data_IF_166963212757
#
_entry.id   IF_166963212757
#
_cell.length_a   1.000
_cell.length_b   1.000
_cell.length_c   1.000
_cell.angle_alpha   90.00
_cell.angle_beta   90.00
_cell.angle_gamma   90.00
#
_symmetry.space_group_name_H-M   'P 1'
#
loop_
_entity.id
_entity.type
_entity.pdbx_description
1 polymer ?
#
# COMPACT_ATOMS: atom_id res chain seq x y z
N UNK A 1 -4.47 12.82 19.47
CA UNK A 1 -2.89 12.33 20.76
C UNK A 1 -2.61 10.93 20.05
N UNK A 2 -3.14 10.40 19.12
CA UNK A 2 -2.30 8.91 18.92
C UNK A 2 -1.04 9.31 17.92
N UNK A 3 -1.14 10.69 17.17
CA UNK A 3 0.00 10.81 16.29
C UNK A 3 1.12 11.24 17.21
N UNK A 4 1.01 11.47 18.12
CA UNK A 4 2.75 11.39 18.96
C UNK A 4 3.21 10.26 19.60
N UNK A 5 2.39 9.34 19.75
CA UNK A 5 2.56 7.76 20.06
C UNK A 5 4.02 7.37 19.26
N UNK A 6 4.01 7.02 18.02
CA UNK A 6 4.48 6.31 17.35
C UNK A 6 6.18 6.94 16.88
N UNK A 7 6.36 8.38 17.22
CA UNK A 7 7.74 8.73 17.59
C UNK A 7 9.11 8.10 18.02
N UNK A 8 8.22 6.93 19.36
CA UNK A 8 9.21 6.24 20.34
C UNK A 8 9.41 4.67 20.00
N UNK A 9 9.27 4.01 18.44
CA UNK A 9 9.53 2.93 18.33
C UNK A 9 10.92 2.95 17.54
N UNK A 10 11.74 2.42 17.97
CA UNK A 10 13.30 2.24 17.69
C UNK A 10 12.87 1.76 15.97
N UNK A 11 14.32 2.05 15.22
CA UNK A 11 14.81 1.31 14.20
C UNK A 11 14.82 -0.05 14.67
N UNK A 12 15.05 -0.61 15.76
CA UNK A 12 15.26 -1.67 16.06
C UNK A 12 14.02 -3.07 16.39
N UNK A 13 13.15 -2.43 16.44
CA UNK A 13 11.86 -3.06 16.84
C UNK A 13 10.63 -2.93 15.39
N UNK A 14 11.23 -1.77 14.35
CA UNK A 14 10.67 -1.91 13.39
C UNK A 14 11.07 -2.29 11.92
N UNK A 15 12.30 -3.29 12.55
CA UNK A 15 13.43 -3.99 11.79
C UNK A 15 12.93 -5.72 12.51
N UNK A 16 12.81 -5.75 13.65
CA UNK A 16 12.41 -6.89 14.28
C UNK A 16 10.78 -7.80 14.15
N UNK A 17 9.87 -6.66 13.13
CA UNK A 17 8.68 -7.00 12.76
C UNK A 17 9.36 -7.07 11.24
N UNK A 18 10.36 -6.70 11.16
CA UNK A 18 10.51 -6.80 9.26
C UNK A 18 10.64 -7.93 8.57
N UNK A 19 11.07 -9.20 9.43
CA UNK A 19 11.29 -10.55 8.81
C UNK A 19 10.84 -11.12 9.96
N UNK A 20 9.47 -11.71 10.06
CA UNK A 20 9.23 -12.83 11.12
C UNK A 20 10.10 -13.70 11.92
N UNK A 21 9.89 -12.85 13.07
CA UNK A 21 11.58 -13.87 13.36
C UNK A 21 13.11 -13.47 13.57
N UNK A 22 13.10 -11.63 13.08
CA UNK A 22 14.72 -11.61 12.85
C UNK A 22 14.31 -10.13 13.43
N UNK A 23 14.83 -9.77 14.34
CA UNK A 23 15.48 -8.19 15.32
C UNK A 23 16.34 -7.55 13.93
N UNK A 24 16.34 -5.91 14.10
CA UNK A 24 17.23 -5.52 13.10
C UNK A 24 18.81 -5.60 13.60
N UNK A 25 19.25 -6.03 14.74
CA UNK A 25 20.36 -6.40 15.13
C UNK A 25 20.81 -7.86 14.44
N UNK A 26 19.81 -8.65 13.89
CA UNK A 26 19.81 -9.90 13.38
C UNK A 26 20.27 -9.77 11.94
N UNK A 27 19.18 -8.82 11.40
CA UNK A 27 19.04 -8.41 10.00
C UNK A 27 20.23 -7.46 9.69
N UNK A 28 20.93 -6.63 10.59
CA UNK A 28 22.22 -6.08 10.24
C UNK A 28 23.23 -7.26 10.20
N UNK A 29 23.33 -7.98 11.45
CA UNK A 29 24.16 -9.16 11.03
C UNK A 29 23.96 -10.25 9.78
N UNK A 30 22.87 -10.75 9.14
CA UNK A 30 22.37 -11.54 8.20
C UNK A 30 23.18 -10.26 6.89
N UNK A 31 22.65 -9.05 7.29
CA UNK A 31 22.81 -8.03 5.54
C UNK A 31 24.32 -7.34 6.00
N UNK A 32 24.70 -6.88 7.06
CA UNK A 32 25.63 -6.26 7.08
C UNK A 32 25.28 -4.95 7.15
N UNK A 33 26.63 -3.64 6.90
CA UNK A 33 26.39 -2.80 5.84
C UNK A 33 25.45 -2.62 4.95
N UNK A 34 25.04 -3.00 4.23
CA UNK A 34 23.59 -3.16 3.10
C UNK A 34 22.69 -2.75 3.92
N UNK A 35 21.98 -3.11 4.91
CA UNK A 35 20.83 -3.10 5.55
C UNK A 35 21.02 -1.40 5.49
N UNK A 36 21.99 -0.95 6.25
CA UNK A 36 21.82 0.80 6.45
C UNK A 36 21.70 1.53 5.18
N UNK A 37 22.38 0.95 4.16
CA UNK A 37 22.20 1.36 2.74
C UNK A 37 20.75 1.45 2.55
N UNK A 38 20.27 0.38 2.55
CA UNK A 38 18.76 -0.05 1.43
C UNK A 38 18.18 0.86 2.96
N UNK A 39 18.02 0.62 4.03
CA UNK A 39 16.74 1.45 4.65
C UNK A 39 17.02 3.22 4.14
N UNK A 40 18.45 3.67 3.94
CA UNK A 40 18.39 4.97 3.59
C UNK A 40 17.84 5.50 2.77
N UNK A 41 18.06 4.70 1.69
CA UNK A 41 17.21 4.79 0.26
C UNK A 41 16.02 4.91 0.46
N UNK A 42 15.20 3.79 1.46
CA UNK A 42 14.03 3.71 1.61
C UNK A 42 13.22 5.31 2.00
N UNK A 43 13.80 5.99 3.08
CA UNK A 43 13.88 7.05 3.73
C UNK A 43 13.86 8.30 2.78
N UNK A 44 14.87 8.04 1.92
CA UNK A 44 15.10 9.14 0.80
C UNK A 44 13.73 8.97 -0.29
N UNK A 45 13.38 7.30 -0.65
CA UNK A 45 12.26 7.60 -1.40
C UNK A 45 10.95 8.22 -0.45
N UNK A 46 11.00 8.11 0.40
CA UNK A 46 9.88 8.64 1.40
C UNK A 46 9.72 10.27 1.43
N UNK A 47 10.80 10.78 1.74
CA UNK A 47 11.02 12.20 1.59
C UNK A 47 11.68 12.40 0.20
N UNK A 48 10.99 12.16 -1.24
CA UNK A 48 11.25 12.78 -2.28
C UNK A 48 10.03 13.67 -2.62
N UNK A 49 10.73 15.08 -2.47
CA UNK A 49 9.89 16.54 -2.70
C UNK A 49 9.70 16.31 -4.16
N UNK A 50 10.23 15.30 -5.01
CA UNK A 50 9.59 15.77 -6.58
C UNK A 50 8.25 15.94 -6.86
N UNK A 51 7.32 15.75 -6.47
CA UNK A 51 5.63 16.05 -6.34
C UNK A 51 5.27 16.31 -5.35
N UNK A 52 5.29 17.40 -5.06
CA UNK A 52 4.42 18.52 -4.04
C UNK A 52 3.13 17.86 -3.51
N UNK A 53 2.57 16.74 -4.19
CA UNK A 53 1.23 16.16 -4.04
C UNK A 53 1.32 15.25 -3.59
N UNK A 54 2.32 14.31 -3.69
CA UNK A 54 2.11 12.78 -3.10
C UNK A 54 3.02 12.87 -2.05
N UNK A 55 1.96 12.01 -1.40
CA UNK A 55 2.83 11.03 -0.40
C UNK A 55 3.36 9.66 -0.27
N UNK A 56 4.50 9.43 0.20
CA UNK A 56 4.46 8.07 0.37
C UNK A 56 4.89 7.26 1.87
N UNK A 57 5.22 6.34 1.83
CA UNK A 57 5.26 5.71 3.35
C UNK A 57 5.38 4.44 3.52
N UNK A 58 5.72 3.36 4.42
CA UNK A 58 5.20 2.77 4.62
C UNK A 58 4.47 2.04 6.13
N UNK A 59 4.13 1.28 6.01
CA UNK A 59 2.98 0.86 7.25
C UNK A 59 3.43 -1.07 7.46
N UNK A 60 3.79 -1.03 8.73
CA UNK A 60 4.14 -2.26 9.18
C UNK A 60 3.24 -3.03 9.92
N UNK A 61 3.61 -4.52 9.42
CA UNK A 61 2.54 -5.67 10.20
C UNK A 61 2.39 -5.20 12.14
N UNK A 62 1.39 -4.72 12.56
CA UNK A 62 1.46 -5.32 14.35
C UNK A 62 1.45 -3.25 14.15
N UNK A 63 1.62 -2.51 13.58
CA UNK A 63 1.47 -0.56 13.74
C UNK A 63 -0.39 -1.22 13.66
N UNK A 64 -0.86 0.37 13.97
CA UNK A 64 -2.19 0.77 14.58
C UNK A 64 -2.78 0.57 12.99
N UNK A 65 -2.08 1.39 11.92
CA UNK A 65 -2.81 1.61 10.78
C UNK A 65 -2.29 0.51 9.56
N UNK A 66 -1.72 -0.79 10.40
CA UNK A 66 -2.22 -2.21 9.55
C UNK A 66 -3.69 -2.44 9.41
N UNK A 67 -3.74 -2.89 8.01
CA UNK A 67 -5.14 -3.56 7.68
C UNK A 67 -5.33 -4.92 8.47
N UNK A 68 -6.04 -5.01 9.41
CA UNK A 68 -6.71 -6.21 10.27
C UNK A 68 -7.04 -7.15 9.03
N UNK A 69 -7.21 -6.83 7.51
CA UNK A 69 -8.03 -7.89 6.54
C UNK A 69 -6.91 -8.68 6.19
N UNK A 70 -5.27 -7.91 5.85
CA UNK A 70 -4.40 -8.52 5.73
C UNK A 70 -3.39 -8.94 6.68
N UNK A 71 -3.91 -8.73 7.53
CA UNK A 71 -3.28 -9.09 9.21
C UNK A 71 -3.46 -10.43 9.52
N UNK A 72 -5.03 -10.84 9.41
CA UNK A 72 -5.85 -12.00 9.39
C UNK A 72 -5.66 -13.04 8.00
N UNK A 73 -4.65 -12.59 7.34
CA UNK A 73 -4.26 -13.17 6.00
C UNK A 73 -3.35 -14.68 6.69
N UNK A 74 -3.40 -15.72 5.87
CA UNK A 74 -2.33 -17.09 6.39
C UNK A 74 -0.96 -16.29 6.30
N UNK A 75 -0.29 -15.45 5.74
CA UNK A 75 1.24 -14.78 5.50
C UNK A 75 0.50 -13.88 5.36
N UNK A 76 0.40 -12.49 6.37
CA UNK A 76 0.46 -11.16 6.42
C UNK A 76 1.99 -10.76 5.65
N UNK A 77 2.08 -9.46 5.01
CA UNK A 77 3.06 -9.11 4.27
C UNK A 77 3.69 -8.07 5.79
N UNK A 78 4.87 -8.12 5.78
CA UNK A 78 5.22 -7.72 6.81
C UNK A 78 5.62 -6.01 6.75
N UNK A 79 5.65 -5.74 5.17
CA UNK A 79 5.29 -4.10 5.26
C UNK A 79 4.92 -3.70 3.86
N UNK A 80 4.03 -3.22 4.39
CA UNK A 80 3.11 -2.34 2.92
C UNK A 80 3.83 -0.87 2.36
N UNK A 81 4.24 -1.05 1.45
CA UNK A 81 4.92 -0.07 0.53
C UNK A 81 3.81 1.18 0.04
N UNK A 82 3.50 2.30 0.12
CA UNK A 82 2.33 3.49 -0.73
C UNK A 82 3.22 3.87 -1.22
N UNK A 83 2.57 4.47 -2.01
CA UNK A 83 2.23 5.79 -3.01
C UNK A 83 1.28 6.47 -3.34
N UNK A 84 0.78 7.90 -3.08
CA UNK A 84 -0.31 8.25 -3.77
C UNK A 84 -0.97 9.92 -3.17
N UNK A 85 -2.36 10.24 -3.28
CA UNK A 85 -2.57 11.24 -2.41
C UNK A 85 -2.92 10.73 -0.85
N UNK A 86 -2.76 11.42 -0.08
CA UNK A 86 -3.60 10.95 1.31
C UNK A 86 -5.12 11.14 1.27
N UNK A 87 -6.09 10.11 1.14
CA UNK A 87 -7.39 10.48 0.99
C UNK A 87 -7.57 11.44 1.65
N UNK A 88 -8.44 12.51 0.81
CA UNK A 88 -9.10 13.85 2.00
C UNK A 88 -10.25 13.14 2.52
N UNK A 89 -9.94 12.70 3.70
CA UNK A 89 -10.74 12.81 4.61
C UNK A 89 -10.71 11.33 5.12
N UNK A 90 -9.74 10.47 4.93
CA UNK A 90 -9.24 9.29 5.56
C UNK A 90 -8.16 9.66 6.49
N UNK A 91 -8.67 9.65 7.16
CA UNK A 91 -7.66 9.71 8.76
C UNK A 91 -7.11 8.38 8.97
N UNK A 92 -6.17 7.64 7.85
CA UNK A 92 -5.02 6.20 8.17
C UNK A 92 -6.15 5.57 8.06
N UNK A 93 -7.59 5.28 8.01
CA UNK A 93 -8.05 3.73 8.17
C UNK A 93 -8.16 3.69 6.70
N UNK A 94 -7.26 3.00 5.94
CA UNK A 94 -8.05 2.24 4.32
C UNK A 94 -9.36 1.24 4.70
N UNK A 95 -9.24 0.64 5.82
CA UNK A 95 -10.02 -0.58 6.35
C UNK A 95 -11.99 -0.28 5.97
N UNK A 96 -12.00 1.16 6.36
CA UNK A 96 -13.30 1.54 6.84
C UNK A 96 -14.14 2.09 5.51
N UNK A 97 -13.09 1.68 4.27
CA UNK A 97 -13.72 2.33 3.00
C UNK A 97 -14.27 1.14 2.08
N UNK A 98 -15.52 1.20 1.60
CA UNK A 98 -16.47 0.19 1.05
C UNK A 98 -15.46 0.04 -0.30
N UNK A 99 -15.20 -0.93 -0.63
CA UNK A 99 -14.27 -1.16 -1.74
C UNK A 99 -14.67 -2.76 -2.52
N UNK A 100 -14.27 -2.64 -3.73
CA UNK A 100 -14.17 -4.09 -4.92
C UNK A 100 -13.12 -4.25 -5.62
N UNK A 101 -12.64 -5.43 -5.57
CA UNK A 101 -11.63 -5.64 -5.99
C UNK A 101 -11.77 -6.22 -7.49
N UNK A 102 -11.47 -5.53 -8.44
CA UNK A 102 -11.70 -6.14 -9.81
C UNK A 102 -10.72 -6.94 -10.56
N UNK A 103 -10.66 -7.79 -11.06
CA UNK A 103 -9.46 -8.51 -11.51
C UNK A 103 -9.77 -9.24 -12.90
N UNK A 104 -8.76 -9.64 -13.77
CA UNK A 104 -9.27 -10.33 -14.93
C UNK A 104 -7.93 -10.72 -15.64
N UNK A 105 -8.31 -11.14 -16.97
CA UNK A 105 -7.31 -11.34 -18.09
C UNK A 105 -6.76 -10.30 -18.52
N UNK A 106 -5.09 -10.61 -19.05
CA UNK A 106 -4.53 -9.78 -19.42
C UNK A 106 -4.67 -9.49 -20.95
N UNK A 107 -5.44 -10.35 -21.87
CA UNK A 107 -5.45 -10.79 -22.91
C UNK A 107 -7.60 -10.49 -22.98
N UNK A 108 -7.83 -9.46 -22.26
CA UNK A 108 -9.36 -9.50 -23.00
C UNK A 108 -9.82 -8.96 -24.17
N UNK A 109 -10.64 -8.99 -24.95
CA UNK A 109 -11.55 -8.58 -25.39
C UNK A 109 -12.27 -6.72 -25.45
N UNK A 110 -12.47 -6.00 -26.34
CA UNK A 110 -13.02 -4.39 -26.37
C UNK A 110 -14.62 -4.26 -25.47
N UNK A 111 -15.24 -5.96 -25.35
CA UNK A 111 -16.22 -5.99 -24.59
C UNK A 111 -16.19 -5.65 -23.17
N UNK A 112 -15.05 -7.01 -22.59
CA UNK A 112 -14.54 -7.32 -21.18
C UNK A 112 -13.68 -5.67 -21.11
N UNK A 113 -12.83 -5.08 -21.90
CA UNK A 113 -12.59 -3.91 -21.18
C UNK A 113 -13.11 -2.96 -20.74
N UNK A 114 -14.49 -2.55 -21.59
CA UNK A 114 -15.18 -1.76 -21.80
C UNK A 114 -16.42 -1.84 -20.38
N UNK A 115 -16.55 -3.17 -20.01
CA UNK A 115 -17.54 -3.89 -18.59
C UNK A 115 -16.16 -3.54 -17.39
N UNK A 116 -15.48 -3.62 -17.74
CA UNK A 116 -14.69 -3.22 -16.24
C UNK A 116 -14.00 -1.91 -15.98
N UNK A 117 -14.16 -1.16 -17.03
CA UNK A 117 -13.98 0.27 -17.09
C UNK A 117 -15.09 1.17 -16.36
N UNK A 118 -16.70 0.59 -17.04
CA UNK A 118 -17.53 0.95 -16.67
C UNK A 118 -17.64 0.59 -15.62
N UNK A 119 -17.69 -0.81 -14.58
CA UNK A 119 -17.85 -1.17 -13.46
C UNK A 119 -16.98 -0.29 -12.64
N UNK A 120 -15.73 0.03 -12.76
CA UNK A 120 -14.92 0.90 -11.35
C UNK A 120 -15.48 2.14 -12.10
N UNK A 121 -15.85 2.88 -13.12
CA UNK A 121 -16.09 4.02 -13.19
C UNK A 121 -17.39 4.84 -12.13
N UNK A 122 -18.36 3.71 -11.92
CA UNK A 122 -19.89 3.74 -11.66
C UNK A 122 -19.68 3.25 -10.10
N UNK A 123 -18.29 2.29 -9.58
CA UNK A 123 -17.92 2.18 -8.17
C UNK A 123 -17.23 3.30 -7.77
N UNK A 124 -16.20 4.27 -8.11
CA UNK A 124 -15.61 5.30 -7.62
C UNK A 124 -16.84 5.77 -7.90
N UNK A 125 -17.85 6.80 -8.58
CA UNK A 125 -18.88 7.41 -8.81
C UNK A 125 -19.91 7.36 -7.57
N UNK A 126 -19.94 5.97 -6.47
CA UNK A 126 -20.86 5.81 -5.88
C UNK A 126 -19.57 5.58 -4.65
N UNK A 127 -18.84 5.97 -4.35
CA UNK A 127 -17.63 6.34 -3.19
C UNK A 127 -17.44 4.81 -2.84
N UNK A 128 -17.62 3.79 -3.78
CA UNK A 128 -16.52 2.50 -3.75
C UNK A 128 -15.17 2.62 -4.19
N UNK A 129 -14.14 2.65 -3.48
CA UNK A 129 -12.70 2.30 -3.70
C UNK A 129 -12.42 1.10 -4.59
N UNK A 130 -11.98 1.28 -5.66
CA UNK A 130 -11.44 -0.33 -6.90
C UNK A 130 -9.87 -0.18 -6.57
N UNK A 131 -9.64 -1.39 -5.72
CA UNK A 131 -8.36 -2.59 -5.96
C UNK A 131 -8.15 -3.22 -7.23
N UNK A 132 -7.19 -3.65 -8.20
CA UNK A 132 -6.89 -4.16 -8.80
C UNK A 132 -5.21 -4.25 -9.05
N UNK A 133 -4.61 -5.63 -9.83
CA UNK A 133 -3.24 -6.04 -9.60
C UNK A 133 -2.40 -4.77 -10.51
N UNK A 134 -2.70 -4.06 -11.70
CA UNK A 134 -1.93 -3.08 -11.97
C UNK A 134 -1.30 -4.09 -13.72
N UNK A 135 -2.18 -5.14 -14.03
CA UNK A 135 -1.70 -5.71 -14.85
C UNK A 135 -2.43 -4.56 -16.44
N UNK A 136 -1.80 -5.33 -17.54
CA UNK A 136 -2.76 -5.04 -18.79
C UNK A 136 -4.09 -5.98 -18.59
N UNK A 137 -4.83 -5.40 -19.90
CA UNK A 137 -6.05 -5.75 -19.69
C UNK A 137 -7.43 -5.98 -18.53
N UNK A 138 -8.13 -6.13 -18.27
CA UNK A 138 -8.93 -6.12 -17.30
C UNK A 138 -8.18 -5.02 -15.76
N UNK A 139 -7.65 -5.21 -15.61
CA UNK A 139 -7.06 -4.66 -14.67
C UNK A 139 -6.34 -3.09 -14.78
N UNK A 140 -5.71 -2.88 -16.13
CA UNK A 140 -5.23 -1.61 -16.67
C UNK A 140 -7.00 -0.54 -16.65
N UNK A 141 -8.07 -1.44 -17.40
CA UNK A 141 -9.34 -0.62 -17.66
C UNK A 141 -10.45 -0.46 -16.71
N UNK A 142 -10.33 -1.03 -15.45
CA UNK A 142 -10.70 -0.94 -14.60
C UNK A 142 -9.70 0.39 -13.63
N UNK A 143 -8.57 0.27 -13.63
CA UNK A 143 -7.50 1.53 -12.68
C UNK A 143 -7.98 2.51 -13.97
N UNK A 144 -8.19 2.98 -15.06
CA UNK A 144 -8.69 4.11 -15.50
C UNK A 144 -9.60 4.48 -15.69
N UNK A 145 -11.40 3.22 -15.59
CA UNK A 145 -12.01 3.84 -15.20
C UNK A 145 -12.28 4.35 -13.65
N UNK A 146 -11.66 4.19 -12.71
CA UNK A 146 -11.57 4.18 -11.29
C UNK A 146 -10.95 5.56 -11.56
N UNK A 147 -10.01 5.84 -12.23
CA UNK A 147 -9.48 7.46 -12.69
C UNK A 147 -10.32 8.65 -13.19
N UNK A 148 -10.99 8.33 -14.32
CA UNK A 148 -12.08 9.05 -14.84
C UNK A 148 -13.47 9.33 -13.99
N UNK A 149 -13.89 8.15 -12.67
CA UNK A 149 -14.81 8.22 -11.92
C UNK A 149 -15.15 9.80 -10.85
#
# INVERSE_FOLDING_TARGET
>A
MAIAMMQNISLDEKVSMAIKGVTYSQAQQMLGPNMQRLWNRELQWCNDDEDEQVYRGHIFYGEEDYPDSLASSGNPPFCLAWKGSKPSGCQGNFENAQSVTIVGTRQSDLSGRRAAYLLALECVRNGIAVYSGYASGIDQSSHLGAADG
#
